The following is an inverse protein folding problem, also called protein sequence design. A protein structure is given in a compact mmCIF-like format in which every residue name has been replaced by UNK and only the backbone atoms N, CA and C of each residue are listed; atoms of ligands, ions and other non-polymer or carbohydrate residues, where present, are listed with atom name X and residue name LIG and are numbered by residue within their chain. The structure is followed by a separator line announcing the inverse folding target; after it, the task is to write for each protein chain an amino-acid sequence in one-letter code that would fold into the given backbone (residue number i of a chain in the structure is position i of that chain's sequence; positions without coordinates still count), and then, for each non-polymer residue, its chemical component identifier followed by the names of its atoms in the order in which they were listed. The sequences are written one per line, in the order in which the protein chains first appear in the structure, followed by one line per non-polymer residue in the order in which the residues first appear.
data_IF_367229538207
#
_entry.id   IF_367229538207
#
_cell.length_a   1.000
_cell.length_b   1.000
_cell.length_c   1.000
_cell.angle_alpha   90.00
_cell.angle_beta   90.00
_cell.angle_gamma   90.00
#
_symmetry.space_group_name_H-M   'P 1'
#
loop_
_entity.id
_entity.type
_entity.pdbx_description
1 polymer ?
#
# COMPACT_ATOMS: atom_id res chain seq x y z
N UNK A 1 4.29 -29.44 16.25
CA UNK A 1 5.51 -27.66 15.83
C UNK A 1 3.72 -27.01 15.62
N UNK A 2 3.53 -26.00 16.10
CA UNK A 2 3.11 -24.86 15.16
C UNK A 2 3.71 -23.77 14.31
N UNK A 3 2.69 -23.66 13.16
CA UNK A 3 3.94 -23.25 12.05
C UNK A 3 3.73 -21.79 12.69
N UNK A 4 5.44 -21.36 11.90
CA UNK A 4 5.89 -19.78 12.64
C UNK A 4 4.69 -18.65 11.89
N UNK A 5 4.16 -17.76 12.98
CA UNK A 5 3.03 -16.84 11.97
C UNK A 5 3.82 -16.03 10.60
N UNK A 6 3.46 -16.38 9.60
CA UNK A 6 3.95 -16.09 8.36
C UNK A 6 3.47 -13.96 8.49
N UNK A 7 4.92 -13.52 8.25
CA UNK A 7 4.76 -11.98 8.32
C UNK A 7 4.79 -11.21 7.24
N UNK A 8 3.65 -11.31 6.50
CA UNK A 8 3.01 -10.02 5.19
C UNK A 8 3.62 -8.68 5.74
N UNK A 9 5.11 -8.45 5.00
CA UNK A 9 5.70 -7.40 5.25
C UNK A 9 6.59 -7.20 4.25
N UNK A 10 6.54 -5.50 3.62
CA UNK A 10 8.08 -5.89 2.22
C UNK A 10 9.49 -5.80 3.20
N UNK A 11 9.56 -5.27 4.11
CA UNK A 11 10.90 -5.38 5.43
C UNK A 11 10.73 -6.26 6.25
N UNK A 12 11.68 -7.47 6.39
CA UNK A 12 11.93 -8.77 7.37
C UNK A 12 11.35 -8.00 8.62
N UNK A 13 10.77 -8.79 9.29
CA UNK A 13 10.89 -8.20 10.73
C UNK A 13 12.35 -7.76 11.16
N UNK A 14 13.09 -9.12 10.92
CA UNK A 14 14.26 -8.66 11.93
C UNK A 14 15.25 -7.43 11.37
N UNK A 15 15.28 -6.96 10.27
CA UNK A 15 15.93 -5.83 9.85
C UNK A 15 15.27 -4.93 10.52
N UNK A 16 14.21 -4.60 10.92
CA UNK A 16 14.06 -3.24 11.60
C UNK A 16 13.75 -3.65 13.56
N UNK A 17 14.22 -4.98 13.42
CA UNK A 17 14.74 -5.34 15.19
C UNK A 17 16.23 -4.96 15.69
N UNK A 18 17.09 -5.14 14.69
CA UNK A 18 18.45 -4.71 14.54
C UNK A 18 18.85 -3.21 14.60
N UNK A 19 17.94 -2.81 13.45
CA UNK A 19 18.15 -1.31 13.88
C UNK A 19 17.63 -0.02 14.69
N UNK A 20 16.46 -1.29 15.23
CA UNK A 20 16.01 -0.51 16.76
C UNK A 20 16.68 -0.67 18.05
N UNK A 21 17.32 -2.36 17.67
CA UNK A 21 18.35 -2.60 19.10
C UNK A 21 19.78 -1.58 18.61
N UNK A 22 20.16 -0.91 17.71
CA UNK A 22 20.87 0.06 17.34
C UNK A 22 20.07 1.60 17.70
N UNK A 23 19.44 1.77 18.29
CA UNK A 23 18.87 3.21 18.33
C UNK A 23 17.96 3.72 17.23
N UNK A 24 17.49 3.05 15.92
CA UNK A 24 17.60 3.94 15.09
C UNK A 24 15.74 3.92 15.13
N UNK A 25 15.23 4.97 15.75
CA UNK A 25 13.57 5.47 15.75
C UNK A 25 12.93 5.58 15.22
N UNK A 26 13.00 5.51 13.32
CA UNK A 26 11.82 5.53 12.51
C UNK A 26 11.74 3.61 12.45
N UNK A 27 12.72 2.86 13.19
CA UNK A 27 12.69 1.23 13.39
C UNK A 27 11.84 0.80 13.67
N UNK A 28 12.27 1.83 15.48
CA UNK A 28 11.05 1.29 16.66
C UNK A 28 9.84 1.62 16.13
N UNK A 29 9.34 2.57 15.62
CA UNK A 29 7.87 2.53 14.98
C UNK A 29 7.77 2.43 14.23
N UNK A 30 8.33 1.91 13.38
CA UNK A 30 7.76 0.98 12.36
C UNK A 30 6.78 -0.55 12.56
N UNK A 31 7.96 -0.65 13.72
CA UNK A 31 7.81 -1.84 14.05
C UNK A 31 6.65 -2.11 15.68
N UNK A 32 6.33 -0.99 16.20
CA UNK A 32 5.53 -0.58 16.99
C UNK A 32 4.24 -0.92 15.95
N UNK A 33 4.06 -0.20 14.98
CA UNK A 33 2.69 0.12 14.08
C UNK A 33 2.43 -0.97 13.46
N UNK A 34 3.33 -1.84 12.82
CA UNK A 34 3.10 -3.07 12.09
C UNK A 34 2.39 -4.37 13.19
N UNK A 35 2.28 -4.62 14.21
CA UNK A 35 1.32 -5.27 15.18
C UNK A 35 0.29 -4.59 15.17
N UNK A 36 -0.40 -3.11 14.81
CA UNK A 36 -1.28 -2.52 14.81
C UNK A 36 -2.36 -2.79 13.47
N UNK A 37 -1.39 -2.75 12.03
CA UNK A 37 -1.84 -3.22 10.66
C UNK A 37 -2.14 -3.78 10.67
N UNK A 38 -1.38 -5.34 10.94
CA UNK A 38 -1.85 -6.77 10.84
C UNK A 38 -2.86 -6.90 11.49
N UNK A 39 -3.36 -6.71 13.20
CA UNK A 39 -4.47 -6.71 13.62
C UNK A 39 -5.73 -6.39 13.15
N UNK A 40 -5.67 -4.78 12.34
CA UNK A 40 -6.73 -4.36 11.26
C UNK A 40 -6.84 -5.28 10.40
N UNK A 41 -5.63 -5.93 9.95
CA UNK A 41 -5.89 -6.32 8.40
C UNK A 41 -6.80 -7.41 8.32
N UNK A 42 -7.03 -8.63 9.89
CA UNK A 42 -8.05 -9.42 10.12
C UNK A 42 -9.01 -8.99 10.46
N UNK A 43 -9.29 -7.39 10.37
CA UNK A 43 -10.99 -6.94 11.06
C UNK A 43 -11.26 -6.19 9.43
N UNK A 44 -10.55 -6.05 8.65
CA UNK A 44 -11.07 -5.44 7.50
C UNK A 44 -12.11 -5.76 6.31
N UNK A 45 -12.94 -4.89 5.85
CA UNK A 45 -14.77 -5.19 5.78
C UNK A 45 -14.50 -4.30 4.23
N UNK A 46 -14.89 -5.62 3.45
CA UNK A 46 -16.27 -5.55 2.52
C UNK A 46 -15.13 -4.65 1.17
N UNK A 47 -15.42 -5.10 -0.13
CA UNK A 47 -13.95 -4.24 -1.17
C UNK A 47 -15.18 -2.94 -1.39
N UNK A 48 -14.27 -2.20 -1.99
CA UNK A 48 -15.17 -1.16 -2.88
C UNK A 48 -15.73 -1.58 -3.85
N UNK A 49 -16.58 -1.01 -4.35
CA UNK A 49 -17.50 -1.19 -5.59
C UNK A 49 -17.01 -1.17 -6.41
N UNK A 50 -16.59 -2.44 -7.77
CA UNK A 50 -16.37 -2.83 -8.78
C UNK A 50 -15.94 -1.81 -9.56
N UNK A 51 -15.28 -1.65 -10.69
CA UNK A 51 -14.95 -0.83 -11.72
C UNK A 51 -15.30 -1.59 -12.87
N UNK A 52 -15.15 -1.20 -13.56
CA UNK A 52 -15.39 -1.34 -14.91
C UNK A 52 -14.31 -1.33 -16.10
N UNK A 53 -13.03 -0.54 -15.22
CA UNK A 53 -11.82 -0.38 -16.04
C UNK A 53 -10.72 -0.14 -14.93
N UNK A 54 -9.44 0.02 -15.86
CA UNK A 54 -8.65 0.37 -14.64
C UNK A 54 -8.94 1.67 -14.17
N UNK A 55 -8.87 1.70 -12.04
CA UNK A 55 -9.38 2.84 -11.58
C UNK A 55 -8.11 3.25 -10.21
N UNK A 56 -7.35 4.50 -10.44
CA UNK A 56 -6.43 4.50 -9.75
C UNK A 56 -6.46 5.80 -9.16
N UNK A 57 -6.12 5.89 -7.45
CA UNK A 57 -6.66 6.77 -6.98
C UNK A 57 -5.12 6.90 -5.89
N UNK A 58 -4.01 7.95 -6.21
CA UNK A 58 -3.39 8.61 -5.17
C UNK A 58 -3.92 9.64 -4.04
N UNK A 59 -3.76 9.32 -2.81
CA UNK A 59 -4.09 9.72 -2.23
C UNK A 59 -2.88 10.64 -0.80
N UNK A 60 -2.83 11.47 -0.14
CA UNK A 60 -1.62 12.06 0.11
C UNK A 60 -2.69 11.71 2.10
N UNK A 61 -1.64 11.23 2.99
CA UNK A 61 -1.57 11.38 3.94
C UNK A 61 -0.91 12.75 5.17
N UNK A 62 -0.40 13.23 4.45
CA UNK A 62 0.28 14.39 5.10
C UNK A 62 1.13 14.74 6.37
N UNK A 63 2.07 13.06 6.09
CA UNK A 63 2.55 12.94 7.34
C UNK A 63 1.63 12.73 8.71
N UNK A 64 0.73 12.09 8.24
CA UNK A 64 -0.56 11.73 8.93
C UNK A 64 -0.15 9.86 9.14
N UNK A 65 -1.17 9.14 9.81
CA UNK A 65 -1.67 7.95 10.12
C UNK A 65 -2.78 7.45 9.28
N UNK A 66 -3.26 8.27 8.94
CA UNK A 66 -4.76 8.22 8.28
C UNK A 66 -4.79 8.35 6.66
N UNK A 67 -5.12 7.14 6.64
CA UNK A 67 -6.01 6.26 5.24
C UNK A 67 -7.31 6.70 4.64
N UNK A 68 -7.70 6.80 3.89
CA UNK A 68 -6.84 6.98 2.64
C UNK A 68 -6.51 8.86 2.26
N UNK A 69 -6.31 9.45 3.63
CA UNK A 69 -6.08 10.69 3.05
C UNK A 69 -6.49 11.69 2.03
N UNK A 70 -6.13 12.73 1.40
CA UNK A 70 -6.66 13.54 0.68
C UNK A 70 -6.15 13.35 -1.14
N UNK A 71 -7.04 12.92 -1.47
CA UNK A 71 -6.83 12.67 -3.23
C UNK A 71 -6.57 13.76 -3.84
N UNK A 72 -5.14 13.24 -4.05
CA UNK A 72 -3.92 14.44 -4.97
C UNK A 72 -4.07 13.81 -6.44
N UNK A 73 -4.05 12.72 -7.12
CA UNK A 73 -3.71 12.64 -8.39
C UNK A 73 -5.29 11.45 -8.48
N UNK A 74 -5.58 11.23 -9.74
CA UNK A 74 -6.72 10.48 -10.16
C UNK A 74 -6.39 9.87 -11.60
N UNK A 75 -7.07 8.49 -11.74
CA UNK A 75 -6.93 8.25 -13.29
C UNK A 75 -7.26 9.01 -14.16
N UNK A 76 -6.25 8.88 -15.52
CA UNK A 76 -5.88 9.85 -16.18
C UNK A 76 -5.30 11.34 -15.97
N UNK A 77 -5.28 12.15 -14.71
CA UNK A 77 -4.52 12.94 -14.22
C UNK A 77 -3.21 13.24 -15.16
N UNK A 78 -2.86 14.48 -14.99
CA UNK A 78 -1.46 14.58 -15.34
C UNK A 78 -0.19 14.51 -14.24
N UNK A 79 0.52 14.41 -14.19
CA UNK A 79 1.88 14.04 -13.41
C UNK A 79 1.90 15.11 -12.28
N UNK A 80 2.13 14.90 -11.03
CA UNK A 80 2.00 15.80 -10.25
C UNK A 80 3.67 16.15 -9.56
N UNK A 81 3.84 17.53 -9.55
CA UNK A 81 5.11 17.84 -9.36
C UNK A 81 5.96 16.67 -8.47
N UNK A 82 5.02 16.02 -7.22
CA UNK A 82 6.07 14.90 -5.99
C UNK A 82 6.06 13.62 -6.53
N UNK A 83 7.39 13.30 -6.66
CA UNK A 83 7.87 12.37 -7.65
C UNK A 83 7.33 10.66 -6.70
N UNK A 84 6.88 10.98 -5.55
CA UNK A 84 6.54 9.87 -4.62
C UNK A 84 5.29 9.72 -5.24
N UNK A 85 4.36 10.17 -6.04
CA UNK A 85 2.94 10.32 -5.94
C UNK A 85 2.84 9.74 -7.37
N UNK A 86 3.60 10.19 -8.59
CA UNK A 86 3.99 9.46 -9.77
C UNK A 86 4.94 7.89 -9.66
N UNK A 87 5.38 7.88 -8.57
CA UNK A 87 6.01 6.09 -8.51
C UNK A 87 4.85 5.15 -8.04
N UNK A 88 4.08 5.85 -7.41
CA UNK A 88 3.03 5.12 -6.74
C UNK A 88 1.60 4.89 -8.07
N UNK A 89 1.29 5.90 -8.42
CA UNK A 89 0.55 5.84 -10.16
C UNK A 89 1.35 5.16 -10.69
N UNK A 90 2.59 5.05 -11.43
CA UNK A 90 3.10 4.74 -12.23
C UNK A 90 3.13 2.70 -11.81
N UNK A 91 3.59 2.67 -10.92
CA UNK A 91 3.49 1.50 -9.90
C UNK A 91 2.27 0.20 -9.94
N UNK A 92 1.77 1.31 -9.59
CA UNK A 92 0.16 0.21 -9.75
C UNK A 92 -0.51 0.65 -11.25
N UNK A 93 0.02 1.18 -12.02
CA UNK A 93 -0.03 0.72 -13.12
C UNK A 93 0.73 -0.59 -13.99
N UNK A 94 1.80 -0.36 -13.64
CA UNK A 94 2.68 -1.69 -14.20
C UNK A 94 2.42 -2.62 -13.77
N UNK A 95 1.71 -2.76 -12.43
CA UNK A 95 1.35 -3.92 -11.61
C UNK A 95 -0.40 -4.54 -12.14
N UNK A 96 -1.04 -3.47 -12.79
CA UNK A 96 -2.23 -4.14 -13.66
C UNK A 96 -1.68 -4.36 -14.99
N UNK A 97 -0.88 -3.61 -15.37
CA UNK A 97 -0.88 -4.11 -17.20
C UNK A 97 0.05 -5.63 -16.88
N UNK A 98 0.31 -6.08 -15.85
CA UNK A 98 1.34 -7.41 -15.66
C UNK A 98 0.13 -8.30 -15.48
N UNK A 99 -1.00 -7.53 -14.45
CA UNK A 99 -2.30 -8.83 -14.32
C UNK A 99 -3.18 -8.69 -15.74
N UNK A 100 -2.81 -7.81 -16.35
CA UNK A 100 -4.00 -8.24 -17.78
C UNK A 100 -3.82 -8.69 -19.45
N UNK A 101 -1.79 -8.79 -19.48
CA UNK A 101 -1.57 -9.00 -19.98
C UNK A 101 -1.03 -10.11 -20.22
N UNK A 102 -0.47 -10.42 -18.79
CA UNK A 102 0.35 -11.96 -18.74
C UNK A 102 -0.27 -12.66 -18.13
N UNK A 103 -1.59 -12.43 -17.35
CA UNK A 103 -2.57 -13.14 -16.33
C UNK A 103 -4.03 -13.71 -16.68
N UNK A 104 -3.91 -12.66 -17.99
CA UNK A 104 -5.40 -12.21 -17.87
C UNK A 104 -6.63 -12.17 -17.12
N UNK A 105 -6.14 -11.44 -16.36
CA UNK A 105 -6.61 -11.02 -15.03
C UNK A 105 -7.52 -9.67 -14.84
N UNK A 106 -8.78 -9.11 -14.89
CA UNK A 106 -8.91 -8.23 -14.51
C UNK A 106 -8.77 -7.46 -13.00
N UNK A 107 -7.38 -7.08 -12.31
CA UNK A 107 -7.13 -6.09 -11.06
C UNK A 107 -6.68 -7.08 -10.01
N UNK A 108 -5.85 -7.34 -9.22
CA UNK A 108 -5.79 -8.47 -8.09
C UNK A 108 -6.87 -9.19 -7.94
N UNK A 109 -7.98 -8.94 -7.58
CA UNK A 109 -9.32 -9.60 -7.76
C UNK A 109 -10.09 -10.17 -8.57
N UNK A 110 -9.31 -9.97 -10.14
CA UNK A 110 -9.99 -10.39 -11.29
C UNK A 110 -11.83 -9.56 -11.40
N UNK A 111 -11.84 -8.45 -10.36
CA UNK A 111 -13.28 -8.18 -11.01
C UNK A 111 -13.09 -6.78 -11.14
N UNK A 112 -11.66 -5.99 -12.03
CA UNK A 112 -11.27 -4.92 -11.69
C UNK A 112 -11.49 -3.67 -10.33
N UNK A 113 -10.78 -4.53 -9.45
CA UNK A 113 -10.71 -3.95 -8.14
C UNK A 113 -10.44 -2.60 -7.98
N UNK A 114 -10.91 -1.45 -7.60
CA UNK A 114 -9.81 0.02 -7.95
C UNK A 114 -8.94 0.36 -7.28
N UNK A 115 -7.65 0.51 -7.68
CA UNK A 115 -6.72 0.73 -6.72
C UNK A 115 -5.99 1.89 -6.58
N UNK A 116 -5.94 1.50 -4.82
CA UNK A 116 -6.01 3.31 -4.10
C UNK A 116 -4.67 3.16 -3.51
N UNK A 117 -3.89 3.97 -3.38
CA UNK A 117 -2.36 4.34 -2.81
C UNK A 117 -2.34 5.16 -1.81
N UNK A 118 -1.78 5.58 -0.85
CA UNK A 118 -2.00 6.41 0.10
C UNK A 118 0.03 6.66 0.62
N UNK A 119 0.27 7.95 -0.21
CA UNK A 119 1.43 8.32 -0.14
C UNK A 119 1.89 9.18 1.39
N UNK A 120 3.12 9.46 1.92
CA UNK A 120 3.42 10.14 2.91
C UNK A 120 3.13 9.83 4.58
N UNK A 121 2.78 8.20 4.21
CA UNK A 121 2.24 8.11 5.57
C UNK A 121 2.94 8.04 6.72
N UNK A 122 2.61 8.83 8.00
CA UNK A 122 3.29 8.60 9.10
C UNK A 122 5.14 10.10 8.70
N UNK A 123 5.63 9.55 9.82
CA UNK A 123 7.02 10.46 9.75
C UNK A 123 8.21 9.47 10.53
#
# INVERSE_FOLDING_TARGET
MRPAPHYCTIIPPYVLDRLAEQGHGPAQRSLALDLTHRTARLQAIAPPPPAHHLTRTIGDAGHAQRTPGRPIRLEGQPAAEDSSVNRAYDGLGATFALYETVYARNSIDGAWLPLNATVHYGQ
#
